data_IF_115540951067
#
_entry.id   IF_115540951067
#
_cell.length_a   1.000
_cell.length_b   1.000
_cell.length_c   1.000
_cell.angle_alpha   90.00
_cell.angle_beta   90.00
_cell.angle_gamma   90.00
#
_symmetry.space_group_name_H-M   'P 1'
#
loop_
_entity.id
_entity.type
_entity.pdbx_description
1 polymer ?
#
# COMPACT_ATOMS: atom_id res chain seq x y z
N UNK A 1 27.01 -5.43 24.39
CA UNK A 1 24.97 -4.82 24.45
C UNK A 1 24.33 -6.17 24.26
N UNK A 2 23.83 -6.65 25.44
CA UNK A 2 22.79 -8.27 25.00
C UNK A 2 21.16 -7.32 24.51
N UNK A 3 21.43 -8.03 23.25
CA UNK A 3 20.02 -8.27 22.30
C UNK A 3 18.89 -8.51 23.33
N UNK A 4 17.84 -8.08 24.18
CA UNK A 4 16.73 -8.47 24.48
C UNK A 4 16.06 -9.21 23.45
N UNK A 5 16.05 -10.75 23.43
CA UNK A 5 15.13 -11.64 22.48
C UNK A 5 13.45 -10.82 22.81
N UNK A 6 12.69 -10.10 22.06
CA UNK A 6 11.34 -9.89 22.63
C UNK A 6 10.79 -10.77 21.60
N UNK A 7 9.91 -11.76 22.85
CA UNK A 7 8.83 -12.59 22.34
C UNK A 7 8.11 -12.24 21.25
N UNK A 8 8.13 -12.12 20.50
CA UNK A 8 6.84 -11.53 19.60
C UNK A 8 6.18 -12.70 19.25
N UNK A 9 4.57 -12.07 19.99
CA UNK A 9 3.50 -12.95 19.68
C UNK A 9 2.92 -12.33 18.01
N UNK A 10 2.78 -13.17 17.57
CA UNK A 10 2.26 -13.01 16.20
C UNK A 10 0.12 -13.27 16.55
N UNK A 11 -0.44 -12.41 16.20
CA UNK A 11 -2.22 -12.06 16.17
C UNK A 11 -1.98 -11.66 14.91
N UNK A 12 -3.16 -12.78 14.54
CA UNK A 12 -3.83 -12.35 13.14
C UNK A 12 -5.39 -12.23 13.41
N UNK A 13 -5.67 -11.35 12.66
CA UNK A 13 -7.49 -10.71 12.82
C UNK A 13 -7.98 -10.19 11.43
N UNK A 14 -9.15 -10.54 11.52
CA UNK A 14 -9.66 -9.94 9.86
C UNK A 14 -9.80 -8.38 9.48
N UNK A 15 -9.15 -8.25 8.68
CA UNK A 15 -9.01 -6.77 8.03
C UNK A 15 -10.26 -5.58 8.90
N UNK A 16 -11.71 -6.27 8.49
CA UNK A 16 -12.98 -5.30 8.84
C UNK A 16 -12.83 -5.35 10.42
N UNK A 17 -12.25 -5.70 11.44
CA UNK A 17 -11.58 -5.83 12.62
C UNK A 17 -10.82 -5.04 13.07
N UNK A 18 -9.77 -5.21 12.12
CA UNK A 18 -8.09 -4.20 13.06
C UNK A 18 -8.38 -2.90 12.60
N UNK A 19 -8.49 -3.22 11.07
CA UNK A 19 -8.51 -1.71 10.36
C UNK A 19 -9.04 -0.21 11.14
N UNK A 20 -10.55 -0.73 11.35
CA UNK A 20 -11.09 0.43 12.40
C UNK A 20 -10.39 0.94 13.41
N UNK A 21 -9.67 -0.09 14.24
CA UNK A 21 -8.36 0.39 15.14
C UNK A 21 -7.46 1.71 15.00
N UNK A 22 -6.79 0.99 13.43
CA UNK A 22 -5.97 1.60 12.90
C UNK A 22 -6.23 3.18 12.28
N UNK A 23 -7.38 2.98 12.00
CA UNK A 23 -8.60 4.31 11.72
C UNK A 23 -8.07 5.34 12.63
N UNK A 24 -8.33 4.73 14.00
CA UNK A 24 -8.59 5.32 15.11
C UNK A 24 -7.56 5.92 15.47
N UNK A 25 -6.70 4.82 15.72
CA UNK A 25 -4.99 5.60 15.83
C UNK A 25 -4.89 6.81 15.09
N UNK A 26 -4.98 6.72 13.99
CA UNK A 26 -4.47 7.80 12.96
C UNK A 26 -5.30 9.30 12.84
N UNK A 27 -6.47 8.92 13.92
CA UNK A 27 -7.17 10.17 14.18
C UNK A 27 -7.10 10.55 15.21
N UNK A 28 -6.17 10.10 15.95
CA UNK A 28 -5.70 10.58 16.76
C UNK A 28 -4.23 11.15 17.20
N UNK A 29 -3.54 11.26 15.95
CA UNK A 29 -2.42 11.72 15.17
C UNK A 29 -1.32 11.03 15.84
N UNK A 30 -1.41 9.75 15.94
CA UNK A 30 -0.60 8.60 15.80
C UNK A 30 0.31 8.00 14.78
N UNK A 31 1.03 7.69 13.96
CA UNK A 31 2.28 7.02 13.39
C UNK A 31 1.96 5.78 13.20
N UNK A 32 0.77 4.92 12.26
CA UNK A 32 0.89 3.62 12.32
C UNK A 32 1.68 2.48 11.49
N UNK A 33 2.50 1.58 11.85
CA UNK A 33 3.40 0.52 11.07
C UNK A 33 2.21 -0.07 10.75
N UNK A 34 1.82 -0.65 9.65
CA UNK A 34 0.54 -2.13 9.26
C UNK A 34 1.53 -2.65 8.05
N UNK A 35 1.29 -3.94 8.58
CA UNK A 35 2.28 -4.94 7.69
C UNK A 35 1.25 -5.28 6.39
N UNK A 36 1.47 -5.47 5.11
CA UNK A 36 0.89 -5.76 4.41
C UNK A 36 0.37 -6.86 3.89
N UNK A 37 -0.86 -7.18 3.67
CA UNK A 37 -1.22 -8.02 3.54
C UNK A 37 -2.20 -8.08 2.02
N UNK A 38 -1.60 -9.41 1.40
CA UNK A 38 -2.63 -9.59 0.05
C UNK A 38 -1.81 -9.26 -1.37
N UNK A 39 -1.86 -9.04 -2.78
CA UNK A 39 -0.85 -8.89 -3.64
C UNK A 39 -1.57 -7.90 -4.48
N UNK A 40 -2.26 -7.04 -4.19
CA UNK A 40 -2.82 -6.10 -5.02
C UNK A 40 -2.07 -4.90 -5.33
N UNK A 41 -0.55 -5.20 -4.97
CA UNK A 41 0.41 -3.91 -4.60
C UNK A 41 1.46 -4.87 -5.81
N UNK A 42 1.39 -6.19 -5.83
CA UNK A 42 2.53 -6.59 -6.73
C UNK A 42 3.05 -5.54 -7.89
N UNK A 43 3.80 -5.79 -8.15
CA UNK A 43 5.65 -6.07 -8.26
C UNK A 43 5.83 -5.43 -7.06
N UNK A 44 5.93 -4.57 -6.52
CA UNK A 44 6.45 -3.22 -5.72
C UNK A 44 6.14 -3.88 -4.30
N UNK A 45 5.12 -4.44 -3.57
CA UNK A 45 4.55 -4.22 -2.54
C UNK A 45 4.45 -5.79 -2.62
N UNK A 46 4.99 -7.01 -1.28
CA UNK A 46 4.92 -8.05 -1.18
C UNK A 46 3.90 -8.56 -0.06
N UNK A 47 3.28 -9.72 -0.18
CA UNK A 47 2.31 -10.08 0.95
C UNK A 47 3.52 -10.31 1.87
N UNK A 48 3.07 -10.23 3.33
CA UNK A 48 3.37 -10.47 4.67
C UNK A 48 4.87 -10.55 4.60
N UNK A 49 5.04 -9.63 3.93
CA UNK A 49 7.08 -9.12 3.95
C UNK A 49 7.13 -7.49 4.07
N UNK A 50 6.09 -6.98 2.86
CA UNK A 50 6.80 -5.46 3.06
C UNK A 50 5.66 -4.84 4.60
N UNK A 51 5.90 -3.79 4.91
CA UNK A 51 5.19 -2.59 5.84
C UNK A 51 5.24 -1.62 5.61
N UNK A 52 3.95 -0.73 5.71
CA UNK A 52 3.36 0.63 4.99
C UNK A 52 3.37 1.33 6.62
N UNK A 53 4.27 2.51 6.37
CA UNK A 53 4.29 3.25 7.48
C UNK A 53 2.68 4.97 7.49
N UNK A 54 1.54 4.62 8.13
CA UNK A 54 0.74 5.45 8.12
C UNK A 54 0.62 6.85 9.16
N UNK A 55 -0.20 8.03 7.97
CA UNK A 55 0.14 9.25 8.94
C UNK A 55 -1.06 9.12 8.49
N UNK A 56 -2.04 10.32 8.95
CA UNK A 56 -3.55 10.89 9.17
C UNK A 56 -3.04 11.44 8.00
N UNK A 57 -4.21 11.51 6.47
CA UNK A 57 -3.90 12.17 5.44
C UNK A 57 -4.22 14.04 5.24
N UNK A 58 -3.31 14.67 5.33
CA UNK A 58 -3.59 16.38 5.68
C UNK A 58 -3.77 16.70 4.07
N UNK A 59 -2.48 16.06 2.97
CA UNK A 59 -2.66 16.30 1.59
C UNK A 59 -2.79 15.31 0.94
N UNK A 60 -3.90 15.35 -0.32
CA UNK A 60 -3.82 13.72 -1.23
C UNK A 60 -3.47 13.85 -2.70
N UNK A 61 -2.84 13.54 -3.55
CA UNK A 61 -2.39 13.39 -4.78
C UNK A 61 -2.59 12.64 -5.41
N UNK A 62 -2.25 12.58 -7.30
CA UNK A 62 -2.60 11.35 -8.00
C UNK A 62 -1.22 10.78 -7.56
N UNK A 63 -1.04 9.76 -8.01
CA UNK A 63 -0.01 8.84 -7.36
C UNK A 63 -0.01 8.62 -5.94
N UNK A 64 -0.22 8.97 -4.73
CA UNK A 64 0.42 8.71 -3.65
C UNK A 64 -0.67 7.69 -3.30
N UNK A 65 0.06 6.12 -2.65
CA UNK A 65 -0.23 5.50 -2.43
C UNK A 65 -1.05 5.77 -0.67
N UNK A 66 -2.50 5.40 -0.64
CA UNK A 66 -3.10 5.61 0.35
C UNK A 66 -4.01 4.07 1.11
N UNK A 67 -4.12 3.97 2.28
CA UNK A 67 -5.02 3.47 2.57
C UNK A 67 -7.00 4.34 2.70
N UNK A 68 -7.66 3.49 2.04
CA UNK A 68 -9.24 4.39 1.60
C UNK A 68 -10.19 3.02 2.39
N UNK A 69 -11.11 3.22 2.50
CA UNK A 69 -12.42 2.58 3.06
C UNK A 69 -13.45 2.58 1.55
N UNK A 70 -13.53 1.67 1.02
CA UNK A 70 -14.04 1.25 -0.81
C UNK A 70 -16.05 1.76 -0.61
N UNK A 71 -16.13 0.18 0.91
CA UNK A 71 -17.50 0.31 1.34
C UNK A 71 -17.27 0.07 3.01
N UNK A 72 -18.04 -0.29 4.02
CA UNK A 72 -18.49 -0.61 5.13
C UNK A 72 -17.49 -1.21 5.66
N UNK A 73 -16.54 -1.36 6.50
CA UNK A 73 -15.11 -2.32 7.01
C UNK A 73 -14.29 -2.79 5.69
N UNK A 74 -14.49 -2.16 4.75
CA UNK A 74 -13.80 -2.92 2.99
C UNK A 74 -12.83 -1.87 3.27
N UNK A 75 -11.46 -2.33 3.36
CA UNK A 75 -9.82 -0.78 3.38
C UNK A 75 -9.17 -1.86 2.19
N UNK A 76 -8.38 -0.94 1.21
CA UNK A 76 -7.51 -0.61 0.09
C UNK A 76 -6.62 -0.13 -0.07
N UNK A 77 -5.26 -0.96 0.30
CA UNK A 77 -4.46 -0.10 0.31
C UNK A 77 -3.38 0.48 -1.25
N UNK A 78 -3.98 1.51 -1.66
CA UNK A 78 -3.85 0.98 -3.45
C UNK A 78 -3.35 2.95 -3.37
N UNK A 79 -3.07 2.91 -4.77
CA UNK A 79 -2.76 4.54 -5.75
C UNK A 79 -3.81 5.04 -5.81
N UNK A 80 -3.80 6.52 -5.52
CA UNK A 80 -4.59 7.42 -6.15
C UNK A 80 -4.32 7.76 -8.36
N UNK A 81 -5.26 7.06 -8.56
CA UNK A 81 -5.30 7.13 -10.30
C UNK A 81 -6.16 8.22 -10.53
N UNK A 82 -7.16 8.76 -10.35
CA UNK A 82 -7.73 10.06 -10.15
C UNK A 82 -8.13 10.94 -9.73
N UNK A 83 -8.34 12.33 -9.37
CA UNK A 83 -9.27 12.44 -7.90
C UNK A 83 -10.38 13.73 -9.33
N UNK A 84 -11.65 13.67 -9.33
CA UNK A 84 -12.27 14.19 -9.99
C UNK A 84 -13.67 14.80 -9.03
N UNK A 85 -13.36 16.30 -8.67
CA UNK A 85 -14.28 16.92 -7.49
C UNK A 85 -14.04 15.86 -5.93
N UNK A 86 -15.12 15.53 -5.62
CA UNK A 86 -14.64 14.50 -4.45
C UNK A 86 -14.84 12.86 -4.94
N UNK A 87 -14.91 12.30 -5.90
CA UNK A 87 -14.58 11.28 -6.59
C UNK A 87 -12.88 11.05 -6.19
N UNK A 88 -12.58 9.60 -5.69
CA UNK A 88 -11.22 9.24 -5.92
C UNK A 88 -11.37 8.06 -6.76
N UNK A 89 -10.85 7.48 -7.92
CA UNK A 89 -10.42 6.21 -8.29
C UNK A 89 -8.96 6.02 -7.44
N UNK A 90 -9.29 4.52 -7.39
CA UNK A 90 -7.89 4.23 -6.54
C UNK A 90 -7.32 2.71 -7.83
N UNK A 91 -6.41 2.14 -7.52
CA UNK A 91 -6.18 1.18 -8.35
C UNK A 91 -4.42 0.95 -7.26
N UNK A 92 -4.66 -0.63 -7.33
CA UNK A 92 -3.79 -1.58 -6.94
C UNK A 92 -2.39 -1.41 -8.03
N UNK A 93 -1.06 -1.81 -7.57
CA UNK A 93 -0.39 -1.55 -8.49
C UNK A 93 -0.26 -3.07 -9.47
N UNK A 94 -0.84 -4.06 -8.51
CA UNK A 94 -0.81 -5.47 -9.51
C UNK A 94 -2.35 -5.69 -9.84
N UNK A 95 -3.30 -4.96 -9.95
CA UNK A 95 -4.48 -5.20 -10.64
C UNK A 95 -4.54 -3.65 -11.56
N UNK A 96 -5.64 -4.72 -12.93
CA UNK A 96 -6.21 -3.56 -13.98
C UNK A 96 -7.54 -3.33 -13.55
N UNK A 97 -8.19 -3.93 -12.16
CA UNK A 97 -9.68 -3.16 -12.09
C UNK A 97 -9.46 -1.69 -11.31
N UNK A 98 -10.03 -1.07 -11.12
CA UNK A 98 -9.98 0.01 -10.06
C UNK A 98 -10.96 0.28 -8.97
N UNK A 99 -10.81 0.78 -7.92
CA UNK A 99 -11.99 0.61 -6.69
C UNK A 99 -12.32 2.23 -6.73
N UNK A 100 -13.59 2.50 -6.34
CA UNK A 100 -14.14 4.00 -6.16
C UNK A 100 -14.07 4.61 -4.79
N UNK A 101 -13.82 5.53 -4.21
CA UNK A 101 -14.04 6.14 -3.49
C UNK A 101 -14.47 7.58 -3.28
N UNK A 102 -15.17 8.12 -1.84
CA UNK A 102 -14.87 9.54 -1.28
C UNK A 102 -13.45 10.35 -1.00
N UNK A 103 -13.13 11.35 -1.15
CA UNK A 103 -11.72 11.55 -0.33
C UNK A 103 -11.95 11.83 1.04
N UNK A 104 -12.90 11.66 1.60
CA UNK A 104 -13.55 11.83 3.29
C UNK A 104 -13.11 10.36 3.77
N UNK A 105 -13.25 9.10 2.25
CA UNK A 105 -12.96 7.67 3.43
C UNK A 105 -11.38 7.45 3.08
N UNK A 106 -10.40 8.44 2.48
CA UNK A 106 -9.55 8.36 2.26
C UNK A 106 -8.90 8.59 4.23
N UNK A 107 -8.34 7.18 4.62
CA UNK A 107 -8.26 7.07 5.66
C UNK A 107 -7.11 7.34 6.45
N UNK A 108 -6.40 7.11 5.60
CA UNK A 108 -4.64 7.12 5.89
C UNK A 108 -4.09 7.28 4.49
N UNK A 109 -2.85 8.20 4.76
CA UNK A 109 -1.59 8.67 3.72
C UNK A 109 0.00 7.74 4.02
N UNK A 110 -0.03 7.62 3.14
CA UNK A 110 1.33 6.33 3.32
C UNK A 110 2.36 7.25 2.86
N UNK A 111 3.80 7.49 4.16
CA UNK A 111 4.73 8.11 4.15
C UNK A 111 5.92 7.81 3.62
N UNK A 112 5.72 5.98 3.52
CA UNK A 112 7.03 5.21 3.54
C UNK A 112 6.44 3.69 3.42
N UNK A 113 7.14 2.50 2.93
CA UNK A 113 7.51 1.51 3.13
C UNK A 113 9.08 0.84 3.91
N UNK A 114 8.84 -0.10 4.65
CA UNK A 114 9.91 -1.31 4.95
C UNK A 114 9.96 -2.37 3.88
N UNK A 115 10.73 -2.58 3.18
CA UNK A 115 10.81 -3.62 2.40
C UNK A 115 12.21 -4.54 2.57
N UNK A 116 11.61 -5.72 2.49
CA UNK A 116 12.86 -7.15 2.35
C UNK A 116 13.43 -7.44 3.70
N UNK A 117 12.60 -7.09 4.63
CA UNK A 117 12.93 -6.92 5.86
C UNK A 117 14.25 -6.01 6.49
N UNK A 118 14.63 -4.90 6.18
CA UNK A 118 15.24 -4.04 6.05
C UNK A 118 14.41 -2.76 6.82
N UNK A 119 15.19 -2.56 8.01
CA UNK A 119 15.03 -1.14 8.81
C UNK A 119 15.36 0.10 8.54
N UNK A 120 15.48 0.02 6.66
CA UNK A 120 15.78 1.41 6.02
C UNK A 120 14.35 2.07 5.49
N UNK A 121 13.85 2.91 5.62
CA UNK A 121 12.14 3.20 4.83
C UNK A 121 12.78 3.95 3.40
N UNK A 122 11.78 3.34 2.76
CA UNK A 122 11.81 3.65 1.33
C UNK A 122 10.58 4.86 1.07
N UNK A 123 10.72 6.03 1.48
CA UNK A 123 10.12 7.35 1.28
C UNK A 123 9.33 7.66 0.26
N UNK A 124 7.99 7.63 0.02
CA UNK A 124 6.76 8.33 -0.97
C UNK A 124 7.10 9.30 -1.41
N UNK A 125 8.07 10.10 -0.91
CA UNK A 125 8.48 11.09 -1.37
C UNK A 125 9.39 11.58 -2.45
N UNK A 126 10.41 10.27 -2.00
CA UNK A 126 11.67 10.25 -3.01
C UNK A 126 11.63 10.26 -4.22
N UNK A 127 12.54 10.55 -5.03
CA UNK A 127 12.81 10.43 -6.63
C UNK A 127 12.87 9.78 -6.96
N UNK A 128 13.11 8.15 -6.48
CA UNK A 128 12.66 7.01 -6.91
C UNK A 128 11.48 6.63 -7.06
N UNK A 129 10.97 6.59 -6.09
CA UNK A 129 9.33 6.11 -6.04
C UNK A 129 8.84 6.91 -6.76
N UNK A 130 8.73 8.45 -6.77
CA UNK A 130 8.15 9.19 -8.00
C UNK A 130 8.07 8.92 -9.35
N UNK A 131 9.80 8.76 -9.36
CA UNK A 131 9.66 8.25 -11.01
C UNK A 131 9.06 6.77 -11.48
N UNK A 132 9.22 5.84 -10.34
CA UNK A 132 8.90 4.39 -10.24
C UNK A 132 7.35 4.87 -10.64
N UNK A 133 6.55 5.42 -9.92
CA UNK A 133 5.25 5.47 -10.02
C UNK A 133 4.71 6.34 -11.03
N UNK A 134 5.36 7.27 -11.80
CA UNK A 134 4.86 7.65 -12.57
C UNK A 134 5.01 6.96 -14.23
N UNK A 135 6.53 6.16 -14.08
CA UNK A 135 6.58 5.46 -15.09
C UNK A 135 5.69 4.13 -15.04
N UNK A 136 4.71 3.55 -13.74
CA UNK A 136 3.86 2.50 -14.06
C UNK A 136 2.69 3.06 -14.19
N UNK A 137 2.09 3.94 -13.72
CA UNK A 137 0.87 4.31 -14.23
C UNK A 137 0.80 4.50 -15.11
N UNK A 138 1.61 4.95 -16.46
CA UNK A 138 1.48 4.97 -17.56
C UNK A 138 1.42 3.97 -18.51
N UNK A 139 2.78 2.67 -17.91
CA UNK A 139 2.14 1.74 -18.96
C UNK A 139 1.12 0.87 -18.18
N UNK A 140 0.24 1.40 -18.55
CA UNK A 140 -1.07 0.58 -18.16
C UNK A 140 -1.40 -0.56 -19.52
N UNK A 141 -1.57 0.13 -20.52
CA UNK A 141 -1.97 -0.87 -21.86
C UNK A 141 -1.13 -2.20 -21.52
N UNK A 142 0.28 -1.97 -21.39
CA UNK A 142 1.24 -3.17 -20.93
C UNK A 142 1.42 -3.71 -19.79
N UNK A 143 0.44 -3.17 -19.03
CA UNK A 143 0.87 -3.62 -17.53
C UNK A 143 0.33 -4.85 -17.54
N UNK A 144 -0.82 -5.99 -18.07
CA UNK A 144 -1.05 -6.95 -18.83
C UNK A 144 -0.72 -7.75 -18.45
N UNK A 145 0.65 -7.67 -19.80
CA UNK A 145 1.55 -8.63 -20.43
C UNK A 145 2.81 -8.53 -19.28
N UNK A 146 3.19 -7.44 -18.35
CA UNK A 146 4.09 -7.48 -17.54
C UNK A 146 3.70 -7.73 -16.49
N UNK A 147 2.66 -7.77 -15.90
CA UNK A 147 2.03 -8.43 -14.47
C UNK A 147 2.13 -10.37 -14.77
N UNK A 148 1.86 -10.69 -16.27
CA UNK A 148 1.76 -11.90 -16.32
C UNK A 148 2.76 -12.67 -16.71
N UNK A 149 4.02 -11.93 -17.28
CA UNK A 149 5.52 -12.64 -17.35
C UNK A 149 5.47 -12.39 -16.05
N UNK A 150 5.67 -11.47 -14.62
CA UNK A 150 5.96 -11.71 -13.61
C UNK A 150 5.72 -12.58 -12.74
N UNK A 151 4.22 -12.84 -12.77
CA UNK A 151 3.61 -14.49 -12.02
C UNK A 151 4.04 -15.53 -12.71
N UNK A 152 4.16 -15.30 -13.74
CA UNK A 152 4.72 -16.99 -14.53
C UNK A 152 6.08 -17.40 -14.65
N UNK A 153 6.62 -16.42 -15.13
CA UNK A 153 7.85 -16.77 -15.58
C UNK A 153 8.64 -16.05 -14.25
N UNK A 154 9.13 -14.95 -13.79
CA UNK A 154 9.86 -13.99 -13.15
C UNK A 154 9.49 -14.81 -11.69
N UNK A 155 8.56 -15.10 -11.01
CA UNK A 155 8.30 -15.31 -9.61
C UNK A 155 9.15 -17.06 -9.44
N UNK A 156 8.54 -17.90 -10.54
CA UNK A 156 9.14 -18.76 -10.55
C UNK A 156 10.86 -19.50 -10.28
N UNK A 157 11.22 -18.59 -11.49
CA UNK A 157 12.62 -18.64 -11.84
C UNK A 157 13.69 -18.00 -10.35
N UNK A 158 13.29 -16.18 -10.28
CA UNK A 158 13.44 -15.82 -9.49
C UNK A 158 13.82 -15.45 -8.28
N UNK A 159 12.11 -15.40 -7.64
CA UNK A 159 11.49 -14.91 -6.39
C UNK A 159 10.75 -13.95 -6.82
N UNK A 160 10.88 -13.52 -5.56
CA UNK A 160 9.61 -12.10 -5.49
C UNK A 160 10.90 -10.84 -5.48
N UNK A 161 10.46 -9.92 -5.91
CA UNK A 161 11.42 -8.66 -6.35
C UNK A 161 11.26 -7.52 -5.08
#
# INVERSE_FOLDING_TARGET
MSKTVLTTSEIQFANAEFLPEVVKMLNEGHTVTLRLRGYSMRPFLENDRDKALLVKPSTIKVGDPVLAEITPRHFVLHRIDSIEGDNVTLRGDGNLGVEHCKKENIVGAVIGFYRKGRNKMDATNAWKWKSYSFIWTRLLPIRRYLLGIYRRIWIPIFGTI
#
